data_IF_003985050454
#
_entry.id   IF_003985050454
#
_cell.length_a   1.000
_cell.length_b   1.000
_cell.length_c   1.000
_cell.angle_alpha   90.00
_cell.angle_beta   90.00
_cell.angle_gamma   90.00
#
_symmetry.space_group_name_H-M   'P 1'
#
loop_
_entity.id
_entity.type
_entity.pdbx_description
1 polymer ?
#
# COMPACT_ATOMS: atom_id res chain seq x y z
N UNK A 1 -37.15 -79.15 26.60
CA UNK A 1 -37.11 -77.80 26.14
C UNK A 1 -36.30 -77.26 26.59
N UNK A 2 -35.83 -76.99 25.24
CA UNK A 2 -34.65 -76.19 24.64
C UNK A 2 -34.53 -74.67 24.86
N UNK A 3 -34.10 -73.56 25.29
CA UNK A 3 -34.06 -72.25 24.99
C UNK A 3 -33.66 -71.82 23.86
N UNK A 4 -34.03 -71.37 22.86
CA UNK A 4 -33.75 -70.53 22.10
C UNK A 4 -32.56 -69.11 22.44
N UNK A 5 -31.46 -69.02 22.56
CA UNK A 5 -30.63 -68.32 22.98
C UNK A 5 -30.94 -66.68 21.58
N UNK A 6 -31.40 -65.94 21.79
CA UNK A 6 -31.45 -65.05 20.54
C UNK A 6 -30.18 -63.83 20.90
N UNK A 7 -29.53 -64.23 19.67
CA UNK A 7 -28.36 -63.27 19.41
C UNK A 7 -28.67 -61.93 18.32
N UNK A 8 -28.14 -60.62 19.42
CA UNK A 8 -28.58 -59.90 19.12
C UNK A 8 -27.44 -59.26 17.59
N UNK A 9 -28.23 -58.53 16.92
CA UNK A 9 -27.04 -58.48 15.65
C UNK A 9 -27.13 -56.97 16.64
N UNK A 10 -25.53 -56.50 15.89
CA UNK A 10 -25.39 -55.00 16.17
C UNK A 10 -25.80 -54.34 14.55
N UNK A 11 -26.49 -52.96 15.09
CA UNK A 11 -26.89 -52.08 13.97
C UNK A 11 -25.29 -51.87 13.20
N UNK A 12 -25.03 -51.80 11.53
CA UNK A 12 -24.41 -51.84 10.92
C UNK A 12 -24.51 -50.03 10.80
N UNK A 13 -23.50 -48.97 11.38
CA UNK A 13 -23.30 -47.42 10.94
C UNK A 13 -23.32 -47.19 9.95
N UNK A 14 -24.37 -47.15 9.73
CA UNK A 14 -24.78 -46.14 8.07
C UNK A 14 -24.13 -44.78 8.76
N UNK A 15 -22.96 -44.59 7.76
CA UNK A 15 -22.05 -43.01 7.70
C UNK A 15 -23.36 -41.92 7.52
N UNK A 16 -23.87 -41.43 8.10
CA UNK A 16 -25.25 -40.87 7.76
C UNK A 16 -24.76 -39.19 6.60
N UNK A 17 -24.68 -39.61 5.46
CA UNK A 17 -24.36 -39.20 4.13
C UNK A 17 -24.84 -37.41 4.48
N UNK A 18 -25.87 -36.88 5.04
CA UNK A 18 -26.41 -35.49 4.98
C UNK A 18 -25.38 -35.00 6.02
N UNK A 19 -25.50 -35.57 7.21
CA UNK A 19 -24.12 -35.09 7.83
C UNK A 19 -22.77 -34.74 7.66
N UNK A 20 -22.19 -35.42 6.74
CA UNK A 20 -20.99 -35.70 5.90
C UNK A 20 -20.94 -34.52 5.32
N UNK A 21 -22.15 -34.28 4.44
CA UNK A 21 -22.48 -33.24 3.31
C UNK A 21 -22.62 -31.67 3.93
N UNK A 22 -22.67 -31.71 5.14
CA UNK A 22 -23.23 -30.61 6.20
C UNK A 22 -21.56 -30.23 6.11
N UNK A 23 -20.86 -30.95 7.03
CA UNK A 23 -19.39 -30.96 7.59
C UNK A 23 -18.71 -30.19 6.36
N UNK A 24 -18.94 -30.87 5.10
CA UNK A 24 -18.28 -30.05 3.63
C UNK A 24 -18.86 -28.47 3.29
N UNK A 25 -20.00 -27.99 3.37
CA UNK A 25 -20.39 -27.03 3.27
C UNK A 25 -19.97 -25.93 4.03
N UNK A 26 -20.14 -26.47 5.32
CA UNK A 26 -19.57 -25.94 6.23
C UNK A 26 -18.01 -25.11 6.21
N UNK A 27 -17.19 -25.91 5.19
CA UNK A 27 -16.01 -25.76 5.33
C UNK A 27 -15.19 -24.39 4.18
N UNK A 28 -16.39 -24.31 3.31
CA UNK A 28 -16.93 -23.64 1.83
C UNK A 28 -16.32 -22.07 2.45
N UNK A 29 -17.44 -21.52 3.13
CA UNK A 29 -17.50 -19.92 4.15
C UNK A 29 -16.48 -19.88 4.92
N UNK A 30 -15.98 -20.73 5.45
CA UNK A 30 -14.81 -20.98 6.76
C UNK A 30 -13.45 -20.63 5.87
N UNK A 31 -13.33 -21.00 4.37
CA UNK A 31 -12.20 -20.99 4.00
C UNK A 31 -11.65 -19.63 3.30
N UNK A 32 -13.12 -19.20 3.21
CA UNK A 32 -13.57 -17.94 1.80
C UNK A 32 -13.37 -16.90 3.41
N UNK A 33 -13.78 -16.94 4.66
CA UNK A 33 -13.34 -15.99 5.50
C UNK A 33 -11.98 -15.77 5.90
N UNK A 34 -11.28 -17.01 5.91
CA UNK A 34 -9.73 -16.77 6.30
C UNK A 34 -8.88 -16.56 5.22
N UNK A 35 -9.81 -16.68 4.45
CA UNK A 35 -8.97 -16.15 2.78
C UNK A 35 -9.11 -14.36 3.11
N UNK A 36 -10.18 -13.77 3.25
CA UNK A 36 -10.38 -12.25 2.91
C UNK A 36 -9.07 -11.82 3.90
N UNK A 37 -9.38 -12.60 5.55
CA UNK A 37 -8.74 -11.75 6.23
C UNK A 37 -7.12 -11.43 6.29
N UNK A 38 -6.14 -11.74 5.01
CA UNK A 38 -4.93 -11.59 4.94
C UNK A 38 -4.90 -9.98 3.83
N UNK A 39 -5.59 -9.17 4.25
CA UNK A 39 -5.33 -7.44 4.04
C UNK A 39 -5.49 -6.61 5.26
N UNK A 40 -5.44 -6.83 6.26
CA UNK A 40 -3.94 -6.34 7.26
C UNK A 40 -3.46 -5.66 7.28
N UNK A 41 -2.75 -4.42 6.75
CA UNK A 41 -1.59 -3.98 6.38
C UNK A 41 -0.85 -3.99 7.90
N UNK A 42 0.05 -4.51 7.76
CA UNK A 42 1.38 -4.23 8.84
C UNK A 42 2.77 -3.51 8.41
N UNK A 43 2.58 -2.39 9.33
CA UNK A 43 3.62 -1.06 9.14
C UNK A 43 5.12 -2.13 9.50
N UNK A 44 5.61 -2.93 8.40
CA UNK A 44 6.98 -3.85 8.90
C UNK A 44 8.32 -2.79 8.76
N UNK A 45 8.63 -2.41 10.18
CA UNK A 45 10.01 -1.93 10.29
C UNK A 45 10.96 -2.93 10.29
N UNK A 46 11.54 -2.84 8.65
CA UNK A 46 12.57 -4.33 8.42
C UNK A 46 13.96 -4.18 9.33
N UNK A 47 14.05 -4.62 10.30
CA UNK A 47 15.62 -4.61 10.62
C UNK A 47 15.92 -5.46 10.16
N UNK A 48 17.32 -6.08 9.14
CA UNK A 48 17.98 -7.00 8.91
C UNK A 48 18.54 -7.92 9.83
N UNK A 49 17.14 -9.51 10.10
CA UNK A 49 17.77 -10.83 10.43
C UNK A 49 17.90 -11.63 9.64
N UNK A 50 18.19 -12.71 9.65
CA UNK A 50 18.68 -13.54 8.48
C UNK A 50 17.77 -14.45 8.70
N UNK A 51 17.85 -14.96 7.07
CA UNK A 51 17.70 -16.26 6.27
C UNK A 51 16.19 -16.56 6.21
N UNK A 52 15.68 -16.79 5.32
CA UNK A 52 15.25 -18.39 4.78
C UNK A 52 13.63 -17.91 4.97
N UNK A 53 12.84 -17.12 3.31
CA UNK A 53 11.82 -17.57 3.01
C UNK A 53 11.67 -16.42 1.52
N UNK A 54 11.22 -16.75 0.58
CA UNK A 54 10.48 -16.28 -0.82
C UNK A 54 9.74 -15.27 -0.39
N UNK A 55 9.93 -13.88 0.28
CA UNK A 55 8.38 -12.78 0.10
C UNK A 55 9.00 -12.27 -0.86
N UNK A 56 8.11 -11.98 -1.53
CA UNK A 56 8.21 -10.82 -2.61
C UNK A 56 8.80 -9.83 -2.40
N UNK A 57 10.45 -9.99 -2.98
CA UNK A 57 11.74 -9.52 -1.95
C UNK A 57 11.84 -8.09 -2.62
N UNK A 58 11.02 -7.17 -2.72
CA UNK A 58 11.07 -5.88 -2.90
C UNK A 58 10.70 -4.96 -2.18
N UNK A 59 11.82 -4.47 -1.05
CA UNK A 59 11.87 -3.75 -0.14
C UNK A 59 10.37 -3.23 -0.40
N UNK A 60 9.57 -2.86 0.22
CA UNK A 60 8.53 -1.48 -0.18
C UNK A 60 9.00 0.23 0.29
N UNK A 61 9.52 0.47 -0.83
CA UNK A 61 9.87 2.23 -0.87
C UNK A 61 8.64 2.74 -0.29
N UNK A 62 9.37 3.43 0.82
CA UNK A 62 8.33 4.55 1.34
C UNK A 62 8.60 5.90 0.68
N UNK A 63 8.04 6.27 0.47
CA UNK A 63 7.82 8.08 -0.14
C UNK A 63 7.29 8.92 0.67
N UNK A 64 8.18 9.96 1.71
CA UNK A 64 7.34 10.75 1.66
C UNK A 64 7.91 12.28 1.42
N UNK A 65 7.02 13.00 1.29
CA UNK A 65 7.61 14.51 1.01
C UNK A 65 6.98 15.50 2.16
N UNK A 66 8.11 15.74 2.86
CA UNK A 66 8.32 16.81 4.03
C UNK A 66 7.97 18.58 3.28
N UNK A 67 7.14 18.98 3.60
CA UNK A 67 6.78 20.31 3.26
C UNK A 67 7.79 21.20 5.02
N UNK A 68 8.74 22.22 4.35
CA UNK A 68 9.07 23.01 5.94
C UNK A 68 9.05 24.22 5.06
N UNK A 69 9.23 25.85 6.37
CA UNK A 69 8.92 26.53 6.14
C UNK A 69 10.10 27.00 5.26
N UNK A 70 10.97 26.43 5.12
CA UNK A 70 12.78 27.12 4.19
C UNK A 70 12.95 25.40 3.12
N UNK A 71 12.47 24.86 2.91
CA UNK A 71 12.65 23.50 2.04
C UNK A 71 11.36 22.23 2.10
N UNK A 72 11.37 21.95 0.67
CA UNK A 72 10.86 20.39 0.68
C UNK A 72 11.92 19.72 0.66
N UNK A 73 11.66 18.40 1.38
CA UNK A 73 12.36 17.31 1.49
C UNK A 73 11.86 16.06 0.93
N UNK A 74 12.63 14.95 0.35
CA UNK A 74 12.08 13.54 0.02
C UNK A 74 12.59 12.70 1.17
N UNK A 75 12.10 11.68 2.03
CA UNK A 75 12.19 10.68 2.47
C UNK A 75 11.75 9.36 2.41
N UNK A 76 12.94 8.44 2.70
CA UNK A 76 12.38 7.01 2.62
C UNK A 76 11.71 6.85 3.82
N UNK A 77 11.24 7.24 4.29
CA UNK A 77 10.98 7.04 5.96
C UNK A 77 12.25 6.49 6.70
N UNK A 78 13.08 6.57 6.51
CA UNK A 78 14.44 6.33 7.34
C UNK A 78 15.58 7.54 7.16
N UNK A 79 15.77 8.22 5.93
CA UNK A 79 16.28 9.72 5.95
C UNK A 79 15.62 10.34 4.99
N UNK A 80 16.56 11.39 4.86
CA UNK A 80 16.14 12.40 3.96
C UNK A 80 16.84 12.06 2.52
N UNK A 81 16.63 11.46 1.69
CA UNK A 81 17.26 11.62 0.13
C UNK A 81 17.53 12.25 -0.72
N UNK A 82 16.40 13.82 -0.59
CA UNK A 82 16.92 14.21 -0.94
C UNK A 82 16.05 16.05 -0.56
N UNK A 83 16.74 17.36 -0.74
CA UNK A 83 16.06 18.08 -0.39
C UNK A 83 16.12 19.95 -1.50
N UNK A 84 15.47 20.09 -1.27
CA UNK A 84 15.06 21.54 -2.79
C UNK A 84 14.51 22.68 -1.79
N UNK A 85 16.18 23.54 -1.08
CA UNK A 85 15.91 24.75 -0.36
C UNK A 85 14.44 25.76 -1.31
N UNK A 86 13.82 26.30 -0.31
CA UNK A 86 12.73 27.49 -0.83
C UNK A 86 13.91 28.65 -1.10
N UNK A 87 13.00 29.21 -2.31
CA UNK A 87 13.80 30.62 -2.54
C UNK A 87 12.77 31.59 -2.71
N UNK A 88 13.42 33.30 -2.05
CA UNK A 88 12.07 34.13 -1.52
C UNK A 88 10.94 33.48 -1.15
N UNK A 89 11.13 32.47 -0.84
CA UNK A 89 9.99 32.23 -0.10
C UNK A 89 9.00 30.80 -0.93
N UNK A 90 9.51 31.15 -2.04
CA UNK A 90 8.03 30.07 -3.09
C UNK A 90 9.63 28.73 -2.58
N UNK A 91 8.44 28.07 -3.23
CA UNK A 91 9.09 26.31 -3.21
C UNK A 91 8.91 25.69 -4.24
N UNK A 92 10.31 25.21 -4.71
CA UNK A 92 11.26 24.57 -5.75
C UNK A 92 9.98 23.29 -6.00
N UNK A 93 8.90 23.58 -6.60
CA UNK A 93 8.14 22.31 -7.01
C UNK A 93 8.62 21.81 -8.16
N UNK A 94 9.12 22.66 -9.23
CA UNK A 94 10.11 22.20 -10.31
C UNK A 94 10.92 21.08 -9.83
N UNK A 95 11.70 20.94 -9.33
CA UNK A 95 12.83 19.73 -8.89
C UNK A 95 11.84 18.93 -7.91
N UNK A 96 11.00 19.12 -7.29
CA UNK A 96 10.07 18.56 -6.99
C UNK A 96 9.72 17.37 -7.61
N UNK A 97 9.00 17.15 -8.99
CA UNK A 97 8.41 17.01 -9.97
C UNK A 97 9.71 16.18 -10.57
N UNK A 98 10.69 16.30 -10.66
CA UNK A 98 11.46 15.95 -11.50
C UNK A 98 12.00 14.18 -10.58
N UNK A 99 12.36 14.83 -9.20
CA UNK A 99 12.84 13.68 -8.23
C UNK A 99 11.70 12.66 -8.25
N UNK A 100 10.04 13.24 -8.31
CA UNK A 100 9.26 12.29 -7.97
C UNK A 100 9.16 11.48 -9.13
N UNK A 101 9.29 12.22 -10.67
CA UNK A 101 9.48 11.48 -12.01
C UNK A 101 10.19 9.78 -11.74
N UNK A 102 10.90 10.28 -11.48
CA UNK A 102 12.50 9.88 -11.15
C UNK A 102 12.50 8.33 -10.50
N UNK A 103 11.31 8.79 -9.25
CA UNK A 103 11.14 7.59 -8.27
C UNK A 103 10.19 6.62 -9.12
N UNK A 104 8.95 7.33 -9.53
CA UNK A 104 7.97 6.76 -10.23
C UNK A 104 8.15 5.72 -11.75
N UNK A 105 9.67 5.94 -12.32
CA UNK A 105 10.21 5.68 -13.03
C UNK A 105 10.84 4.07 -12.54
N UNK A 106 11.48 4.08 -11.50
CA UNK A 106 12.23 3.43 -10.83
C UNK A 106 11.19 1.94 -10.24
N UNK A 107 10.08 2.55 -9.73
CA UNK A 107 9.27 2.25 -9.01
C UNK A 107 7.64 2.38 -9.55
N UNK A 108 7.56 1.64 -11.04
CA UNK A 108 6.17 1.91 -11.55
C UNK A 108 5.18 1.41 -10.85
N UNK A 109 4.75 0.32 -10.09
CA UNK A 109 3.80 -0.38 -9.19
C UNK A 109 3.63 0.99 -8.11
N UNK A 110 4.21 1.67 -7.59
CA UNK A 110 4.15 2.56 -6.53
C UNK A 110 2.97 3.20 -6.83
N UNK A 111 1.91 3.83 -6.37
CA UNK A 111 0.92 4.46 -6.44
C UNK A 111 0.80 5.57 -4.95
N UNK A 112 1.04 5.48 -4.01
CA UNK A 112 0.89 5.75 -2.84
C UNK A 112 2.27 6.92 -2.03
N UNK A 113 1.61 7.87 -1.59
CA UNK A 113 2.89 9.08 -1.19
C UNK A 113 2.29 9.84 -0.05
N UNK A 114 3.22 9.83 1.14
CA UNK A 114 2.87 10.40 2.42
C UNK A 114 3.47 11.83 1.84
N UNK A 115 2.36 13.09 2.60
CA UNK A 115 2.80 14.53 2.66
C UNK A 115 2.97 14.80 3.92
N UNK A 116 3.90 15.11 4.48
CA UNK A 116 4.15 15.74 5.56
C UNK A 116 4.45 17.39 5.92
N UNK A 117 3.32 17.73 6.43
CA UNK A 117 3.83 18.97 6.71
C UNK A 117 3.81 19.78 8.21
N UNK A 118 5.40 20.49 8.25
CA UNK A 118 5.56 21.52 9.41
C UNK A 118 4.89 22.14 10.02
N UNK A 119 4.27 22.63 11.29
CA UNK A 119 3.17 23.93 11.60
C UNK A 119 3.59 24.86 10.61
N UNK A 120 2.36 26.00 10.47
CA UNK A 120 2.02 27.13 9.75
C UNK A 120 2.72 26.56 8.84
N UNK A 121 2.45 25.88 7.90
CA UNK A 121 2.54 25.94 6.08
C UNK A 121 1.11 26.59 5.70
N UNK A 122 1.67 27.63 4.75
CA UNK A 122 0.32 27.81 4.38
C UNK A 122 -0.71 26.67 3.37
N UNK A 123 -2.00 27.24 3.28
CA UNK A 123 -2.61 26.54 2.59
C UNK A 123 -2.80 26.20 0.73
N UNK A 124 -2.39 27.25 0.56
CA UNK A 124 -2.00 27.40 -1.06
C UNK A 124 -0.45 26.04 -1.39
N UNK A 125 0.13 26.61 -0.15
CA UNK A 125 1.69 25.97 -0.62
C UNK A 125 1.08 24.58 -0.10
N UNK A 126 0.63 23.83 0.49
CA UNK A 126 0.08 22.67 0.56
C UNK A 126 -0.96 21.87 -0.08
N UNK A 127 -1.78 22.85 -1.17
CA UNK A 127 -2.78 22.32 -2.36
C UNK A 127 -1.24 22.51 -3.04
N UNK A 128 -0.46 23.21 -3.41
CA UNK A 128 0.47 22.88 -4.57
C UNK A 128 1.45 22.22 -4.46
N UNK A 129 2.08 21.66 -3.15
CA UNK A 129 2.41 20.12 -2.93
C UNK A 129 1.93 19.32 -3.59
N UNK A 130 0.61 19.10 -3.20
CA UNK A 130 -0.56 17.86 -3.01
C UNK A 130 -0.56 17.31 -4.62
N UNK A 131 -0.84 18.86 -5.63
CA UNK A 131 -1.44 18.87 -6.78
C UNK A 131 0.54 18.38 -7.60
N UNK A 132 1.49 18.83 -7.29
CA UNK A 132 2.36 18.24 -7.96
C UNK A 132 2.90 16.89 -7.07
N UNK A 133 2.52 16.61 -6.48
CA UNK A 133 2.55 14.92 -6.26
C UNK A 133 2.18 14.16 -6.99
N UNK A 134 0.48 14.37 -7.34
CA UNK A 134 -0.25 13.81 -8.36
C UNK A 134 -0.22 13.70 -9.50
N UNK A 135 -0.33 14.63 -9.90
CA UNK A 135 0.12 14.72 -11.79
C UNK A 135 1.52 15.79 -12.16
N UNK A 136 1.73 15.22 -13.15
CA UNK A 136 2.93 16.16 -14.09
C UNK A 136 2.20 16.34 -15.43
N UNK A 137 2.15 17.59 -15.79
CA UNK A 137 1.91 18.07 -16.93
C UNK A 137 3.35 17.82 -18.10
N UNK A 138 3.48 16.96 -19.13
CA UNK A 138 4.43 17.53 -19.85
C UNK A 138 3.74 18.70 -20.98
N UNK A 139 4.37 19.75 -21.15
CA UNK A 139 4.34 20.94 -22.68
C UNK A 139 4.57 19.86 -23.27
N UNK A 140 3.48 19.83 -24.29
CA UNK A 140 3.97 19.13 -25.76
C UNK A 140 4.72 20.63 -26.43
N UNK A 141 5.74 19.51 -27.43
CA UNK A 141 6.31 20.83 -28.20
C UNK A 141 5.68 21.04 -29.55
N UNK A 142 4.81 21.06 -29.83
CA UNK A 142 3.38 21.26 -30.10
C UNK A 142 3.07 21.99 -30.14
N UNK A 143 2.48 23.44 -30.79
CA UNK A 143 1.92 24.79 -29.86
C UNK A 143 0.43 24.51 -30.04
N UNK A 144 0.13 23.28 -30.30
CA UNK A 144 -1.83 22.65 -31.53
C UNK A 144 -1.45 21.43 -30.51
N UNK A 145 -0.67 21.05 -29.89
CA UNK A 145 -0.99 19.39 -29.22
C UNK A 145 -1.58 19.76 -27.96
N UNK A 146 -2.44 18.69 -27.40
CA UNK A 146 -3.19 19.08 -25.63
C UNK A 146 -1.74 18.58 -24.81
N UNK A 147 -1.71 18.84 -24.33
CA UNK A 147 -0.88 18.76 -22.77
C UNK A 147 -1.15 17.44 -22.52
N UNK A 148 0.37 16.67 -22.20
CA UNK A 148 0.34 15.27 -21.92
C UNK A 148 0.35 15.15 -20.38
N UNK A 149 -0.59 14.54 -19.44
CA UNK A 149 -1.13 14.39 -18.55
C UNK A 149 -0.39 12.94 -17.55
N UNK A 150 0.46 13.23 -16.74
CA UNK A 150 0.63 11.45 -16.51
C UNK A 150 0.86 11.56 -14.75
N UNK A 151 0.57 10.81 -14.46
CA UNK A 151 -0.46 10.07 -13.09
C UNK A 151 1.11 9.74 -12.23
N UNK A 152 1.22 10.48 -11.47
CA UNK A 152 2.47 10.57 -10.61
C UNK A 152 2.13 9.12 -9.42
N UNK A 153 1.88 9.73 -8.07
CA UNK A 153 1.33 8.67 -6.88
C UNK A 153 -0.39 9.36 -6.68
N UNK A 154 -1.30 8.80 -7.22
CA UNK A 154 -2.15 9.36 -7.08
C UNK A 154 -2.90 9.28 -5.48
N UNK A 155 -2.30 8.59 -4.60
CA UNK A 155 -2.75 7.61 -3.37
C UNK A 155 -1.89 8.79 -2.02
N UNK A 156 -2.60 9.64 -1.86
CA UNK A 156 -1.86 11.18 -1.31
C UNK A 156 -2.46 10.85 0.01
N UNK A 157 -1.54 10.44 1.33
CA UNK A 157 -1.86 10.89 2.90
C UNK A 157 -1.15 12.26 3.14
N UNK A 158 -1.97 12.60 4.20
CA UNK A 158 -1.19 13.65 4.74
C UNK A 158 -0.81 13.28 6.43
N UNK A 159 -0.15 14.08 6.87
CA UNK A 159 0.53 14.12 8.53
C UNK A 159 1.72 15.37 8.43
N UNK A 160 1.61 15.33 10.15
CA UNK A 160 2.10 16.21 10.77
C UNK A 160 3.84 15.66 10.38
N UNK A 161 4.84 16.78 10.06
CA UNK A 161 6.19 16.47 9.69
C UNK A 161 7.05 16.12 11.25
N UNK A 162 7.35 15.77 11.78
CA UNK A 162 8.75 15.51 12.80
C UNK A 162 9.64 16.50 12.72
#
# INVERSE_FOLDING_TARGET
>A
MARKTHKKQLPEAELDVTSFMNLMVVLIPFLLATAVFSQVSIQELNLPSGSGGEVSDKPKVTIEVMVRKGALEISNGRSITDRFPSKDGEYDLASLTDELRRLKEKHPEKEDVTVLLEPDIEYNDMIAVMDTVKIYKVKSEEEDAPDVSEVLFPDISIGDAP
#
